data_IF_663681234577
#
_entry.id   IF_663681234577
#
_cell.length_a   1.000
_cell.length_b   1.000
_cell.length_c   1.000
_cell.angle_alpha   90.00
_cell.angle_beta   90.00
_cell.angle_gamma   90.00
#
_symmetry.space_group_name_H-M   'P 1'
#
loop_
_entity.id
_entity.type
_entity.pdbx_description
1 polymer ?
#
# COMPACT_ATOMS: atom_id res chain seq x y z
N UNK A 1 -18.68 -7.57 8.02
CA UNK A 1 -19.29 -6.40 7.60
C UNK A 1 -18.47 -5.49 7.09
N UNK A 2 -18.78 -5.03 5.78
CA UNK A 2 -17.71 -4.09 5.37
C UNK A 2 -18.41 -2.61 5.79
N UNK A 3 -17.83 -2.03 6.29
CA UNK A 3 -17.64 -0.65 7.30
C UNK A 3 -17.92 0.27 5.16
N UNK A 4 -19.72 1.06 4.99
CA UNK A 4 -19.59 2.05 4.19
C UNK A 4 -18.66 2.95 4.17
N UNK A 5 -18.48 3.61 2.80
CA UNK A 5 -17.70 5.27 3.09
C UNK A 5 -18.23 6.32 4.19
N UNK A 6 -20.09 5.97 4.64
CA UNK A 6 -21.13 7.24 5.19
C UNK A 6 -20.41 6.13 6.23
N UNK A 7 -20.29 5.07 7.02
CA UNK A 7 -20.51 4.56 7.95
C UNK A 7 -18.22 5.04 8.45
N UNK A 8 -17.44 5.28 7.13
CA UNK A 8 -16.23 5.28 7.75
C UNK A 8 -15.91 6.60 8.31
N UNK A 9 -16.42 7.76 7.43
CA UNK A 9 -16.28 9.15 7.57
C UNK A 9 -17.54 9.29 8.61
N UNK A 10 -18.18 9.13 9.39
CA UNK A 10 -19.35 9.36 10.38
C UNK A 10 -18.63 8.95 11.63
N UNK A 11 -17.60 8.15 11.50
CA UNK A 11 -16.88 7.13 12.84
C UNK A 11 -15.57 8.25 13.03
N UNK A 12 -16.08 9.15 14.19
CA UNK A 12 -15.10 10.04 14.97
C UNK A 12 -14.30 8.99 15.71
N UNK A 13 -13.31 9.01 15.76
CA UNK A 13 -12.41 8.15 16.31
C UNK A 13 -12.77 7.91 17.99
N UNK A 14 -13.17 6.84 18.32
CA UNK A 14 -13.69 6.22 19.29
C UNK A 14 -12.95 7.13 20.93
N UNK A 15 -14.00 7.90 21.52
CA UNK A 15 -13.01 8.37 22.88
C UNK A 15 -12.53 7.29 23.59
N UNK A 16 -10.63 7.11 23.42
CA UNK A 16 -10.30 6.22 24.54
C UNK A 16 -10.87 5.91 26.23
N UNK A 17 -10.58 5.22 26.56
CA UNK A 17 -11.10 4.27 27.62
C UNK A 17 -9.95 4.00 28.94
N UNK A 18 -10.69 4.22 30.06
CA UNK A 18 -9.68 3.28 31.42
C UNK A 18 -10.29 3.27 32.22
N UNK A 19 -10.13 2.56 32.85
CA UNK A 19 -10.78 1.86 34.55
C UNK A 19 -10.98 3.14 35.26
N UNK A 20 -10.37 4.63 35.17
CA UNK A 20 -10.36 5.29 35.85
C UNK A 20 -10.38 6.66 34.78
N UNK A 21 -10.58 8.12 35.51
CA UNK A 21 -10.57 9.10 34.42
C UNK A 21 -9.13 9.34 34.28
N UNK A 22 -7.83 9.20 35.32
CA UNK A 22 -6.98 9.30 35.04
C UNK A 22 -6.18 8.04 33.87
N UNK A 23 -6.45 7.08 34.01
CA UNK A 23 -6.28 6.23 32.82
C UNK A 23 -6.68 6.24 31.23
N UNK A 24 -8.09 7.33 31.46
CA UNK A 24 -8.57 7.51 30.02
C UNK A 24 -7.64 8.54 29.59
N UNK A 25 -7.48 9.67 30.58
CA UNK A 25 -6.77 10.94 30.23
C UNK A 25 -4.92 9.92 29.59
N UNK A 26 -4.46 9.36 30.68
CA UNK A 26 -2.93 8.82 30.01
C UNK A 26 -3.68 7.57 28.31
N UNK A 27 -4.21 7.10 28.28
CA UNK A 27 -4.61 6.53 27.05
C UNK A 27 -4.38 7.09 26.11
N UNK A 28 -4.61 8.31 26.01
CA UNK A 28 -4.86 9.51 24.81
C UNK A 28 -3.22 10.30 25.05
N UNK A 29 -2.78 10.59 25.86
CA UNK A 29 -1.32 10.51 26.00
C UNK A 29 -0.37 9.43 25.34
N UNK A 30 -0.90 8.53 25.55
CA UNK A 30 0.36 6.81 24.56
C UNK A 30 -0.28 7.12 23.51
N UNK A 31 -1.90 7.01 23.21
CA UNK A 31 -2.36 6.98 21.47
C UNK A 31 -1.39 8.19 20.88
N UNK A 32 -1.36 9.67 21.29
CA UNK A 32 -0.42 10.90 20.73
C UNK A 32 1.28 10.27 20.51
N UNK A 33 1.72 9.81 21.25
CA UNK A 33 2.91 9.10 21.22
C UNK A 33 3.41 8.51 19.45
N UNK A 34 2.48 7.75 20.00
CA UNK A 34 2.37 6.69 18.72
C UNK A 34 1.85 7.36 17.11
N UNK A 35 0.86 8.44 17.17
CA UNK A 35 0.23 9.22 16.06
C UNK A 35 1.54 10.25 15.60
N UNK A 36 2.29 10.88 16.79
CA UNK A 36 3.08 12.20 16.44
C UNK A 36 4.50 10.74 15.66
N UNK A 37 4.72 9.87 16.41
CA UNK A 37 5.66 9.23 15.56
C UNK A 37 5.15 8.82 14.63
N UNK A 38 4.24 8.24 13.92
CA UNK A 38 3.91 7.57 13.14
C UNK A 38 4.13 8.71 11.67
N UNK A 39 3.48 10.11 12.21
CA UNK A 39 3.37 11.08 11.56
C UNK A 39 4.96 11.88 11.03
N UNK A 40 6.25 11.25 11.60
CA UNK A 40 7.32 11.42 11.07
C UNK A 40 8.27 10.57 10.86
N UNK A 41 7.74 9.40 10.77
CA UNK A 41 7.95 7.71 10.54
C UNK A 41 8.56 8.13 8.81
N UNK A 42 9.35 8.02 8.20
CA UNK A 42 10.19 7.68 7.02
C UNK A 42 9.38 7.76 5.49
N UNK A 43 8.35 6.31 6.01
CA UNK A 43 7.22 6.02 4.65
C UNK A 43 6.37 7.47 4.80
N UNK A 44 5.95 7.77 6.00
CA UNK A 44 4.96 9.14 6.22
C UNK A 44 5.35 10.20 5.71
N UNK A 45 6.96 10.55 5.63
CA UNK A 45 7.83 12.03 4.95
C UNK A 45 8.12 11.18 3.43
N UNK A 46 8.23 10.10 3.09
CA UNK A 46 8.57 9.70 1.39
C UNK A 46 7.27 10.52 0.50
N UNK A 47 8.28 11.21 -0.24
CA UNK A 47 7.36 11.90 -1.33
C UNK A 47 7.72 11.12 -2.83
N UNK A 48 8.50 10.67 -2.95
CA UNK A 48 8.54 9.76 -3.92
C UNK A 48 7.70 8.69 -4.06
N UNK A 49 7.08 8.78 -4.95
CA UNK A 49 6.00 7.31 -5.06
C UNK A 49 6.69 5.94 -5.31
N UNK A 50 6.93 4.80 -4.55
CA UNK A 50 7.25 3.78 -5.06
C UNK A 50 6.34 2.71 -5.89
N UNK A 51 6.91 1.86 -6.02
CA UNK A 51 6.17 0.15 -6.89
C UNK A 51 4.73 -0.04 -6.39
N UNK A 52 4.87 0.04 -4.91
CA UNK A 52 3.65 0.05 -4.19
C UNK A 52 2.29 0.75 -3.99
N UNK A 53 2.55 1.73 -5.11
CA UNK A 53 1.54 3.19 -5.14
C UNK A 53 1.23 2.95 -6.94
N UNK A 54 2.26 2.78 -7.79
CA UNK A 54 2.17 2.61 -9.17
C UNK A 54 1.32 1.64 -9.59
N UNK A 55 0.68 0.76 -8.62
CA UNK A 55 -0.38 -0.39 -9.31
C UNK A 55 -1.40 0.41 -8.79
N UNK A 56 -1.87 1.43 -7.95
CA UNK A 56 -3.32 2.15 -7.66
C UNK A 56 -3.61 2.60 -9.01
N UNK A 57 -5.23 2.13 -9.21
CA UNK A 57 -5.84 2.21 -10.58
C UNK A 57 -6.03 4.01 -10.47
N UNK A 58 -6.61 4.29 -9.47
CA UNK A 58 -7.34 5.71 -9.71
C UNK A 58 -5.99 6.91 -10.02
N UNK A 59 -6.17 7.59 -11.13
CA UNK A 59 -5.26 8.04 -12.21
C UNK A 59 -5.47 9.90 -11.16
N UNK A 60 -6.08 9.96 -10.80
CA UNK A 60 -6.28 11.31 -10.18
C UNK A 60 -5.42 10.80 -8.37
N UNK A 61 -5.48 9.92 -7.70
CA UNK A 61 -4.85 9.49 -6.51
C UNK A 61 -3.65 9.87 -6.59
N UNK A 62 -2.99 8.82 -7.82
CA UNK A 62 -1.66 8.68 -8.14
C UNK A 62 -0.73 10.06 -8.68
N UNK A 63 -1.51 10.69 -9.31
CA UNK A 63 -1.11 12.48 -10.04
C UNK A 63 -1.10 13.27 -8.75
N UNK A 64 -2.39 12.95 -7.55
CA UNK A 64 -1.96 14.08 -6.44
C UNK A 64 -1.04 13.80 -5.60
N UNK A 65 -0.73 12.41 -5.56
CA UNK A 65 0.15 12.25 -4.76
C UNK A 65 1.87 12.64 -5.15
N UNK A 66 1.83 12.67 -6.44
CA UNK A 66 3.22 13.24 -7.16
C UNK A 66 3.64 14.25 -6.75
N UNK A 67 2.10 15.34 -6.99
CA UNK A 67 1.83 16.57 -7.32
C UNK A 67 2.57 17.26 -6.17
N UNK A 68 2.19 16.40 -4.51
CA UNK A 68 2.30 16.97 -3.09
C UNK A 68 1.28 17.58 -3.19
N UNK A 69 -0.29 16.79 -3.71
CA UNK A 69 -0.93 17.89 -2.99
C UNK A 69 -1.72 17.72 -1.14
N UNK A 70 -1.88 18.47 -1.04
CA UNK A 70 -2.21 18.41 0.64
C UNK A 70 -3.57 16.99 0.70
N UNK A 71 -3.17 16.65 1.81
CA UNK A 71 -4.14 15.60 2.13
C UNK A 71 -5.40 16.30 2.40
N UNK A 72 -6.88 15.63 2.40
CA UNK A 72 -8.02 16.18 2.65
C UNK A 72 -9.41 14.99 3.86
N UNK A 73 -8.62 13.84 3.52
CA UNK A 73 -8.92 12.86 4.24
C UNK A 73 -8.47 12.86 5.65
N UNK A 74 -9.05 12.74 6.63
CA UNK A 74 -8.79 13.15 8.05
C UNK A 74 -9.16 11.44 8.76
N UNK A 75 -9.89 10.75 8.08
CA UNK A 75 -10.53 9.73 9.36
C UNK A 75 -9.18 8.23 9.39
N UNK A 76 -8.19 8.65 8.63
CA UNK A 76 -6.69 7.77 9.00
C UNK A 76 -6.02 7.33 10.53
N UNK A 77 -6.50 6.18 11.12
CA UNK A 77 -5.44 6.01 12.16
C UNK A 77 -4.42 4.91 12.10
N UNK A 78 -2.85 5.52 12.14
CA UNK A 78 -1.86 4.79 11.17
C UNK A 78 -1.44 3.72 12.19
N UNK A 79 -2.17 2.80 13.24
CA UNK A 79 -2.29 1.48 13.87
C UNK A 79 -1.96 0.38 13.33
N UNK A 80 -2.43 0.29 11.95
CA UNK A 80 -2.39 -0.98 11.01
C UNK A 80 -1.09 -0.58 10.12
N UNK A 81 -0.18 0.56 10.09
CA UNK A 81 0.85 0.96 9.30
C UNK A 81 1.81 0.64 10.08
N UNK A 82 1.15 1.17 11.29
CA UNK A 82 2.48 0.97 12.30
C UNK A 82 2.84 -0.45 12.75
N UNK A 83 1.75 -1.26 12.79
CA UNK A 83 1.66 -2.62 12.93
C UNK A 83 2.61 -3.79 11.82
N UNK A 84 1.82 -3.27 10.49
CA UNK A 84 2.75 -3.80 9.29
C UNK A 84 4.24 -3.49 9.16
N UNK A 85 4.53 -2.49 9.82
CA UNK A 85 6.17 -1.91 9.74
C UNK A 85 6.83 -2.35 10.50
N UNK A 86 6.45 -2.68 11.92
CA UNK A 86 7.11 -3.57 12.78
C UNK A 86 7.31 -5.39 12.38
N UNK A 87 6.24 -5.46 11.93
CA UNK A 87 6.40 -6.79 11.46
C UNK A 87 7.04 -7.64 10.35
N UNK A 88 7.42 -6.25 9.46
CA UNK A 88 8.40 -6.66 8.47
C UNK A 88 9.40 -6.36 8.98
N UNK A 89 9.79 -5.60 9.58
CA UNK A 89 11.01 -5.33 10.19
C UNK A 89 11.20 -6.77 10.83
N UNK A 90 10.71 -6.82 11.80
CA UNK A 90 10.69 -9.00 12.51
C UNK A 90 11.07 -9.86 11.65
N UNK A 91 10.10 -10.21 10.47
CA UNK A 91 9.74 -10.96 9.57
C UNK A 91 11.66 -10.57 8.58
N UNK A 92 12.17 -9.76 8.19
CA UNK A 92 13.40 -9.22 7.57
C UNK A 92 14.61 -10.06 8.61
N UNK A 93 14.44 -9.71 10.24
CA UNK A 93 15.57 -9.91 10.69
C UNK A 93 15.23 -11.93 10.99
N UNK A 94 14.20 -12.30 10.65
CA UNK A 94 14.03 -14.06 11.05
C UNK A 94 14.41 -14.69 9.75
N UNK A 95 14.31 -13.52 8.57
CA UNK A 95 14.62 -14.58 7.17
C UNK A 95 16.20 -14.47 6.91
N UNK A 96 17.06 -13.31 7.67
CA UNK A 96 18.28 -13.15 7.89
C UNK A 96 18.84 -14.22 8.82
N UNK A 97 18.04 -14.33 9.93
CA UNK A 97 18.91 -15.23 10.70
C UNK A 97 18.60 -16.69 10.06
N UNK A 98 17.75 -17.18 9.59
CA UNK A 98 18.14 -18.47 9.03
C UNK A 98 18.52 -18.74 8.05
N UNK A 99 19.15 -17.75 7.20
CA UNK A 99 20.51 -18.22 6.51
C UNK A 99 21.64 -18.19 7.28
N UNK A 100 21.62 -17.33 8.21
CA UNK A 100 23.15 -17.76 9.33
C UNK A 100 23.01 -19.22 10.36
N UNK A 101 21.72 -19.57 10.04
CA UNK A 101 21.35 -20.48 11.00
C UNK A 101 21.32 -21.98 10.52
N UNK A 102 21.55 -22.09 8.57
CA UNK A 102 21.59 -23.26 7.73
C UNK A 102 22.84 -23.20 6.96
N UNK A 103 23.78 -22.15 7.22
CA UNK A 103 24.66 -21.97 6.24
C UNK A 103 24.39 -21.63 4.99
N UNK A 104 23.67 -20.75 4.58
CA UNK A 104 23.34 -21.23 3.17
C UNK A 104 22.69 -19.35 3.13
N UNK A 105 22.93 -19.04 1.80
CA UNK A 105 22.16 -17.78 1.28
C UNK A 105 21.24 -17.68 0.13
N UNK A 106 19.45 -17.79 1.03
CA UNK A 106 18.98 -18.06 0.66
C UNK A 106 18.08 -17.06 0.19
N UNK A 107 17.78 -16.09 1.47
CA UNK A 107 16.75 -15.38 1.43
C UNK A 107 17.20 -13.79 1.14
N UNK A 108 16.75 -13.17 0.26
CA UNK A 108 17.39 -12.02 0.45
C UNK A 108 16.75 -10.86 0.77
N UNK A 109 16.55 -10.27 1.70
CA UNK A 109 15.63 -10.06 2.85
C UNK A 109 16.02 -8.23 2.65
N UNK A 110 14.64 -7.26 2.58
CA UNK A 110 14.80 -5.93 2.31
C UNK A 110 15.28 -5.11 1.65
N UNK A 111 15.55 -5.84 -0.08
CA UNK A 111 16.44 -5.40 -0.67
C UNK A 111 16.27 -4.19 -1.82
N UNK A 112 16.61 -3.37 -1.84
CA UNK A 112 16.85 -1.92 -2.76
C UNK A 112 16.58 -2.97 -4.66
N UNK A 113 15.50 -2.26 -4.99
CA UNK A 113 15.41 -2.74 -6.59
C UNK A 113 14.81 -1.30 -7.50
N UNK A 114 14.90 -1.67 -8.53
CA UNK A 114 15.13 -0.46 -9.17
C UNK A 114 13.97 -0.89 -10.42
N UNK A 115 12.92 -1.05 -10.83
CA UNK A 115 11.89 -1.41 -12.04
C UNK A 115 12.08 -0.51 -12.82
N UNK A 116 11.68 0.77 -11.95
CA UNK A 116 11.81 2.10 -12.59
C UNK A 116 12.67 3.00 -12.25
N UNK A 117 13.56 3.81 -13.15
CA UNK A 117 14.64 5.00 -12.59
C UNK A 117 13.94 5.91 -11.69
N UNK A 118 12.38 6.55 -12.10
CA UNK A 118 12.31 7.42 -11.09
C UNK A 118 11.35 6.88 -9.66
N UNK A 119 11.17 5.88 -10.13
CA UNK A 119 10.42 4.57 -9.04
C UNK A 119 11.25 3.36 -8.35
N UNK A 120 12.21 3.39 -7.56
CA UNK A 120 12.55 2.76 -7.25
C UNK A 120 12.23 1.82 -5.36
N UNK A 121 12.35 0.41 -5.49
CA UNK A 121 11.19 0.12 -4.15
C UNK A 121 12.12 -0.45 -3.30
N UNK A 122 11.66 -0.92 -2.04
CA UNK A 122 12.17 -2.09 -1.12
C UNK A 122 11.40 -3.40 -1.72
N UNK A 123 11.95 -4.25 -1.97
CA UNK A 123 11.26 -5.71 -1.84
C UNK A 123 11.57 -5.98 -0.33
N UNK A 124 10.56 -6.82 0.20
CA UNK A 124 10.90 -7.84 1.42
C UNK A 124 11.68 -8.75 1.52
N UNK A 125 11.10 -9.60 0.42
CA UNK A 125 12.33 -10.76 0.87
C UNK A 125 12.07 -11.38 -1.38
N UNK A 126 13.66 -12.00 -1.18
CA UNK A 126 14.11 -12.85 -2.90
C UNK A 126 14.05 -14.44 -2.12
N UNK A 127 13.89 -14.95 -2.55
CA UNK A 127 13.85 -16.26 -2.22
C UNK A 127 15.21 -16.88 -3.36
N UNK A 128 16.10 -17.01 -3.39
CA UNK A 128 16.81 -17.68 -4.01
C UNK A 128 17.08 -18.92 -4.44
N UNK A 129 16.52 -19.61 -4.04
CA UNK A 129 16.20 -21.24 -3.89
C UNK A 129 15.29 -21.50 -4.77
N UNK A 130 13.95 -20.10 -5.20
CA UNK A 130 12.39 -21.35 -5.52
C UNK A 130 12.73 -19.44 -6.76
N UNK A 131 13.74 -18.84 -7.07
CA UNK A 131 14.00 -18.00 -7.63
C UNK A 131 12.80 -17.03 -7.49
N UNK A 132 12.08 -16.85 -6.55
CA UNK A 132 10.89 -15.63 -6.12
C UNK A 132 10.85 -14.73 -5.36
N UNK A 133 9.95 -13.48 -6.20
CA UNK A 133 9.75 -12.31 -5.25
C UNK A 133 8.51 -12.96 -4.54
N UNK A 134 8.83 -12.57 -2.97
CA UNK A 134 7.91 -12.49 -1.61
C UNK A 134 7.61 -11.07 -1.31
N UNK A 135 6.23 -10.71 -1.15
CA UNK A 135 6.04 -10.03 -0.61
C UNK A 135 5.23 -10.21 0.81
N UNK A 136 5.76 -9.50 2.30
CA UNK A 136 4.71 -9.88 3.28
C UNK A 136 3.72 -8.87 3.24
N UNK A 137 2.35 -9.62 3.40
CA UNK A 137 1.19 -9.04 3.86
C UNK A 137 0.51 -9.58 5.63
N UNK A 138 0.34 -8.93 6.36
CA UNK A 138 -0.01 -9.04 7.55
C UNK A 138 -1.53 -7.93 7.29
N UNK A 139 -2.40 -9.02 7.16
CA UNK A 139 -3.80 -8.82 6.83
C UNK A 139 -4.57 -9.19 8.03
N UNK A 140 -5.86 -8.30 7.94
CA UNK A 140 -6.97 -8.48 8.91
C UNK A 140 -8.14 -9.48 8.45
N UNK A 141 -9.02 -10.32 9.01
CA UNK A 141 -9.52 -11.45 8.38
C UNK A 141 -10.36 -11.02 6.82
N UNK A 142 -10.92 -9.63 7.07
CA UNK A 142 -11.62 -9.70 5.81
C UNK A 142 -10.89 -9.13 4.41
N UNK A 143 -9.33 -8.62 4.63
CA UNK A 143 -8.49 -8.60 3.35
C UNK A 143 -8.00 -10.04 3.20
N UNK A 144 -7.53 -10.79 4.15
CA UNK A 144 -7.17 -12.23 3.97
C UNK A 144 -8.36 -13.02 3.19
N UNK A 145 -9.63 -12.46 3.54
CA UNK A 145 -10.08 -13.45 2.76
C UNK A 145 -10.56 -12.94 1.11
N UNK A 146 -10.10 -11.95 0.60
CA UNK A 146 -9.85 -10.79 -0.08
C UNK A 146 -9.16 -11.79 -1.00
N UNK A 147 -7.74 -11.91 -0.78
CA UNK A 147 -6.76 -12.28 -1.25
C UNK A 147 -7.03 -13.98 -1.22
N UNK A 148 -7.90 -14.53 -0.93
CA UNK A 148 -8.15 -16.16 -0.89
C UNK A 148 -9.48 -16.53 -1.73
N UNK A 149 -10.19 -15.05 -2.76
CA UNK A 149 -11.04 -15.19 -3.16
C UNK A 149 -10.82 -15.72 -4.51
N UNK A 150 -11.60 -15.87 -5.48
CA UNK A 150 -10.99 -17.05 -6.99
C UNK A 150 -10.88 -15.54 -7.47
N UNK A 151 -11.15 -14.24 -7.24
CA UNK A 151 -10.38 -13.29 -7.83
C UNK A 151 -9.32 -13.15 -7.35
N UNK A 152 -8.42 -13.20 -6.11
CA UNK A 152 -7.05 -13.20 -5.80
C UNK A 152 -6.70 -11.82 -5.43
N UNK A 153 -5.66 -11.79 -5.17
CA UNK A 153 -5.09 -10.34 -4.55
C UNK A 153 -5.30 -9.39 -5.61
N UNK A 154 -5.41 -7.96 -5.26
CA UNK A 154 -6.12 -6.92 -5.87
C UNK A 154 -4.98 -6.81 -7.02
N UNK A 155 -5.45 -5.89 -8.02
CA UNK A 155 -4.49 -4.86 -9.35
C UNK A 155 -2.99 -4.65 -8.56
N UNK A 156 -3.13 -3.47 -7.51
CA UNK A 156 -2.11 -2.93 -6.85
C UNK A 156 -1.19 -3.76 -6.37
N UNK A 157 -1.51 -4.73 -5.71
CA UNK A 157 -0.26 -5.94 -4.88
C UNK A 157 0.03 -6.82 -6.45
N UNK A 158 -0.77 -7.15 -7.17
CA UNK A 158 -0.10 -7.86 -8.69
C UNK A 158 1.21 -6.73 -8.87
N UNK A 159 1.02 -5.78 -8.92
CA UNK A 159 1.41 -4.73 -10.25
C UNK A 159 3.05 -4.61 -9.19
N UNK A 160 2.83 -4.61 -7.93
CA UNK A 160 3.65 -4.55 -7.01
C UNK A 160 5.06 -5.62 -6.76
N UNK A 161 4.21 -6.56 -7.06
CA UNK A 161 4.89 -8.00 -7.10
C UNK A 161 5.81 -7.75 -8.13
N UNK A 162 5.23 -7.84 -9.36
CA UNK A 162 5.47 -8.09 -11.08
C UNK A 162 7.18 -6.70 -10.94
N UNK A 163 6.78 -5.62 -9.92
CA UNK A 163 7.63 -4.23 -10.42
C UNK A 163 8.56 -5.01 -9.49
N UNK A 164 8.71 -5.53 -8.44
CA UNK A 164 9.58 -5.98 -7.90
C UNK A 164 10.71 -6.81 -8.67
N UNK A 165 9.89 -7.78 -9.28
CA UNK A 165 10.37 -9.23 -10.27
C UNK A 165 11.32 -8.40 -10.88
N UNK A 166 10.75 -7.44 -12.08
CA UNK A 166 11.82 -6.56 -12.64
C UNK A 166 12.63 -5.76 -12.12
N UNK A 167 12.45 -5.19 -10.95
CA UNK A 167 13.83 -4.94 -10.59
C UNK A 167 14.85 -5.73 -9.89
N UNK A 168 14.39 -6.88 -9.70
CA UNK A 168 15.20 -7.87 -9.43
C UNK A 168 16.00 -8.57 -10.70
N UNK A 169 15.38 -8.67 -11.68
CA UNK A 169 15.83 -8.83 -13.53
C UNK A 169 16.71 -8.02 -13.53
N UNK A 170 16.36 -6.97 -13.37
CA UNK A 170 17.41 -5.51 -13.67
C UNK A 170 18.56 -5.67 -13.21
N UNK A 171 18.78 -6.33 -11.46
CA UNK A 171 19.76 -6.46 -11.26
C UNK A 171 20.88 -7.93 -11.58
N UNK A 172 20.39 -8.51 -12.66
CA UNK A 172 20.94 -9.92 -12.96
C UNK A 172 20.51 -10.75 -12.04
N UNK A 173 19.59 -11.38 -11.27
CA UNK A 173 18.86 -12.46 -10.74
C UNK A 173 17.58 -12.94 -11.58
N UNK A 174 17.46 -14.40 -11.74
CA UNK A 174 16.40 -14.97 -12.03
C UNK A 174 15.26 -14.52 -11.07
N UNK A 175 14.02 -14.51 -11.53
CA UNK A 175 12.88 -14.48 -10.71
C UNK A 175 11.52 -15.77 -12.41
N UNK A 176 11.33 -16.59 -11.60
CA UNK A 176 10.51 -17.05 -12.23
C UNK A 176 8.64 -17.15 -11.79
N UNK A 177 8.75 -16.81 -10.65
CA UNK A 177 7.49 -16.20 -9.68
C UNK A 177 7.29 -15.40 -8.60
N UNK A 178 6.56 -14.40 -8.94
CA UNK A 178 6.10 -13.71 -7.34
C UNK A 178 5.16 -14.50 -6.40
N UNK A 179 5.06 -13.96 -4.96
CA UNK A 179 4.85 -14.97 -4.52
C UNK A 179 4.20 -13.47 -3.78
N UNK A 180 2.77 -13.97 -2.90
CA UNK A 180 2.22 -12.66 -1.72
C UNK A 180 2.15 -13.92 -0.22
N UNK A 181 2.77 -13.60 0.52
CA UNK A 181 2.55 -14.07 1.78
C UNK A 181 1.88 -13.23 2.21
N UNK A 182 0.68 -13.86 2.77
CA UNK A 182 -0.44 -13.16 3.36
C UNK A 182 -0.80 -13.85 4.93
N UNK A 183 -0.05 -13.24 5.81
CA UNK A 183 0.12 -13.94 7.33
C UNK A 183 -1.27 -12.94 8.36
N UNK A 184 -2.19 -13.97 8.91
CA UNK A 184 -2.95 -14.03 9.91
C UNK A 184 -2.99 -12.36 11.08
N UNK A 185 -2.86 -11.42 10.40
CA UNK A 185 -2.32 -10.21 11.53
C UNK A 185 -3.08 -10.18 12.92
N UNK A 186 -4.31 -10.77 13.32
CA UNK A 186 -4.85 -11.02 13.98
C UNK A 186 -5.53 -12.06 15.02
N UNK A 187 -4.57 -13.14 14.13
CA UNK A 187 -4.47 -14.46 14.45
C UNK A 187 -4.34 -14.99 15.99
N UNK A 188 -4.30 -15.82 16.56
CA UNK A 188 -3.13 -16.50 17.84
C UNK A 188 -2.26 -17.54 17.17
N UNK A 189 -1.99 -17.41 16.14
CA UNK A 189 -1.23 -18.56 15.29
C UNK A 189 -0.84 -18.18 13.82
N UNK A 190 -0.09 -18.98 13.22
CA UNK A 190 0.02 -18.89 11.58
C UNK A 190 -0.38 -19.88 10.78
N UNK A 191 -1.63 -21.12 11.08
CA UNK A 191 -2.26 -21.37 10.78
C UNK A 191 -2.66 -20.81 9.68
N UNK A 192 -3.36 -19.80 9.98
CA UNK A 192 -3.99 -18.86 8.81
C UNK A 192 -2.79 -18.18 7.92
N UNK A 193 -1.47 -18.79 7.52
CA UNK A 193 -0.96 -18.20 6.37
C UNK A 193 -1.35 -18.75 5.55
N UNK A 194 -1.38 -18.06 4.41
CA UNK A 194 -2.07 -18.07 2.74
C UNK A 194 -0.83 -17.56 1.56
N UNK A 195 -0.52 -18.32 1.08
CA UNK A 195 0.35 -18.02 -0.15
C UNK A 195 -0.83 -17.78 -1.36
N UNK A 196 -0.42 -16.30 -2.29
CA UNK A 196 -0.87 -16.71 -3.53
C UNK A 196 0.29 -16.40 -4.36
N UNK A 197 0.40 -17.06 -5.47
CA UNK A 197 1.76 -17.01 -6.55
C UNK A 197 1.25 -16.63 -8.17
N UNK A 198 1.91 -16.34 -8.83
CA UNK A 198 2.15 -16.23 -10.20
C UNK A 198 3.34 -15.89 -10.85
N UNK A 199 3.31 -17.10 -11.98
CA UNK A 199 4.76 -16.69 -12.79
C UNK A 199 4.96 -15.29 -13.41
N UNK A 200 6.14 -14.94 -13.45
CA UNK A 200 6.44 -13.94 -13.43
C UNK A 200 6.79 -13.51 -15.11
N UNK A 201 7.48 -14.47 -15.83
CA UNK A 201 7.94 -14.62 -17.34
C UNK A 201 6.93 -14.87 -18.30
N UNK A 202 5.92 -14.25 -18.39
CA UNK A 202 4.84 -14.43 -19.52
C UNK A 202 4.85 -12.84 -20.48
N UNK A 203 4.35 -12.86 -21.42
CA UNK A 203 3.90 -12.09 -22.31
C UNK A 203 2.85 -11.07 -21.52
N UNK A 204 2.13 -11.45 -20.69
CA UNK A 204 0.73 -10.95 -20.45
C UNK A 204 1.19 -9.69 -19.55
N UNK A 205 1.94 -10.34 -18.60
CA UNK A 205 3.37 -9.61 -17.23
C UNK A 205 3.75 -8.53 -18.28
N UNK A 206 4.67 -8.69 -19.32
CA UNK A 206 4.85 -7.65 -19.55
C UNK A 206 4.11 -6.40 -20.44
N UNK A 207 2.94 -6.93 -21.13
CA UNK A 207 2.26 -5.93 -21.22
C UNK A 207 1.60 -5.35 -20.13
N UNK A 208 1.30 -6.00 -19.08
CA UNK A 208 0.79 -5.21 -17.69
C UNK A 208 1.81 -4.16 -17.40
N UNK A 209 3.17 -4.52 -17.32
CA UNK A 209 4.13 -3.91 -16.65
C UNK A 209 4.08 -2.22 -17.85
N UNK A 210 4.00 -2.60 -19.51
CA UNK A 210 4.19 -1.67 -20.08
C UNK A 210 2.95 -0.70 -19.88
N UNK A 211 1.64 -1.27 -19.37
CA UNK A 211 0.70 -0.40 -19.67
C UNK A 211 0.84 0.37 -18.23
N UNK A 212 1.16 -0.06 -17.01
CA UNK A 212 1.51 0.57 -15.87
C UNK A 212 2.36 1.64 -16.25
N UNK A 213 3.30 1.74 -16.95
CA UNK A 213 4.55 3.00 -17.55
C UNK A 213 3.82 3.80 -18.13
N UNK A 214 3.13 3.20 -18.76
CA UNK A 214 2.40 4.51 -19.64
C UNK A 214 1.05 5.10 -19.37
N UNK A 215 0.67 4.90 -18.06
CA UNK A 215 -0.03 5.08 -16.88
C UNK A 215 0.49 6.41 -16.09
N UNK A 216 2.00 5.56 -15.62
CA UNK A 216 3.18 6.54 -15.00
C UNK A 216 3.26 7.63 -15.43
N UNK A 217 4.01 7.34 -16.92
CA UNK A 217 3.89 9.23 -17.73
C UNK A 217 3.09 9.63 -17.74
N UNK A 218 1.89 9.58 -17.77
CA UNK A 218 0.58 10.35 -18.39
C UNK A 218 0.07 10.81 -16.49
N UNK A 219 0.26 10.13 -15.45
CA UNK A 219 0.12 10.50 -14.30
C UNK A 219 1.40 11.74 -13.97
N UNK A 220 2.38 11.88 -14.29
CA UNK A 220 3.60 12.49 -13.96
C UNK A 220 3.19 13.40 -14.74
N UNK A 221 2.56 13.68 -16.24
CA UNK A 221 2.36 14.69 -16.63
C UNK A 221 1.12 15.59 -15.74
N UNK A 222 0.24 14.68 -15.43
CA UNK A 222 -0.75 15.45 -14.35
C UNK A 222 -0.31 16.50 -13.68
N UNK A 223 1.12 15.38 -12.51
CA UNK A 223 1.69 15.96 -11.72
C UNK A 223 2.20 17.36 -11.92
N UNK A 224 3.08 17.18 -13.26
CA UNK A 224 3.69 18.82 -12.95
C UNK A 224 2.32 19.78 -13.80
N UNK A 225 1.47 19.28 -14.80
CA UNK A 225 0.49 20.24 -14.89
C UNK A 225 -0.41 21.48 -13.40
N UNK A 226 -0.60 20.16 -12.47
CA UNK A 226 -1.07 20.45 -11.52
C UNK A 226 0.08 21.17 -10.85
N UNK A 227 1.44 20.71 -10.38
CA UNK A 227 2.40 21.75 -9.68
C UNK A 227 2.69 23.21 -10.43
N UNK A 228 2.51 23.36 -11.60
CA UNK A 228 2.37 24.54 -12.53
C UNK A 228 1.26 25.12 -12.63
N UNK A 229 0.26 24.87 -11.93
CA UNK A 229 -0.74 25.31 -11.65
C UNK A 229 -2.23 25.59 -12.35
N UNK A 230 -1.39 24.86 -14.08
CA UNK A 230 -2.79 25.02 -14.84
C UNK A 230 -3.23 23.50 -15.03
N UNK A 231 -3.41 22.57 -13.66
CA UNK A 231 -4.42 21.70 -14.18
C UNK A 231 -4.83 21.83 -12.16
N UNK A 232 -5.91 21.72 -12.15
CA UNK A 232 -6.79 21.52 -10.20
C UNK A 232 -6.78 19.81 -10.87
N UNK A 233 -6.42 19.54 -9.69
CA UNK A 233 -6.61 17.92 -8.96
C UNK A 233 -8.01 17.26 -9.63
N UNK A 234 -9.11 18.02 -9.45
CA UNK A 234 -10.40 17.63 -9.67
C UNK A 234 -10.54 17.60 -11.19
N UNK A 235 -10.30 18.05 -12.25
CA UNK A 235 -9.36 18.00 -13.12
C UNK A 235 -8.99 16.50 -13.79
N UNK A 236 -7.94 15.63 -13.07
CA UNK A 236 -7.30 14.31 -13.52
C UNK A 236 -8.81 13.41 -13.57
N UNK A 237 -8.75 12.51 -14.28
CA UNK A 237 -9.78 11.26 -13.95
C UNK A 237 -9.83 10.77 -12.88
N UNK A 238 -10.85 10.48 -12.29
CA UNK A 238 -11.19 9.54 -11.48
C UNK A 238 -11.13 8.12 -10.99
N UNK A 239 -11.36 7.96 -12.84
CA UNK A 239 -11.70 6.56 -13.54
C UNK A 239 -10.68 6.13 -14.00
N UNK A 240 -10.29 4.89 -14.10
CA UNK A 240 -10.78 3.65 -12.88
C UNK A 240 -10.50 4.23 -11.43
N UNK A 241 -11.63 3.78 -11.30
CA UNK A 241 -11.50 3.94 -9.22
C UNK A 241 -11.84 2.37 -8.59
N UNK A 242 -11.26 2.63 -7.28
CA UNK A 242 -11.65 1.32 -6.58
C UNK A 242 -13.00 1.68 -5.40
N UNK A 243 -13.33 0.62 -4.95
CA UNK A 243 -14.23 0.39 -3.75
C UNK A 243 -14.01 1.36 -2.61
N UNK A 244 -12.41 1.55 -2.44
CA UNK A 244 -11.56 1.71 -1.19
C UNK A 244 -11.42 3.28 -1.73
N UNK A 245 -12.54 4.28 -1.78
CA UNK A 245 -11.83 5.73 -2.51
C UNK A 245 -11.68 6.31 -0.71
N UNK A 246 -12.84 5.61 0.16
CA UNK A 246 -12.68 6.41 1.78
C UNK A 246 -11.41 6.09 2.43
N UNK A 247 -10.46 5.26 1.72
CA UNK A 247 -9.02 5.26 2.20
C UNK A 247 -7.75 6.03 1.31
N UNK A 248 -8.55 7.18 0.47
CA UNK A 248 -7.80 7.65 -0.23
C UNK A 248 -7.64 9.09 0.26
N UNK A 249 -6.49 9.46 0.38
CA UNK A 249 -5.81 10.63 0.93
C UNK A 249 -6.54 12.20 0.36
N UNK A 250 -7.07 11.77 -0.29
CA UNK A 250 -7.90 13.03 -0.92
C UNK A 250 -9.25 12.72 -1.15
N UNK A 251 -9.71 11.78 -0.44
CA UNK A 251 -11.09 11.84 -0.26
C UNK A 251 -11.81 12.79 0.50
N UNK A 252 -12.85 13.14 0.34
CA UNK A 252 -13.54 14.07 1.21
C UNK A 252 -15.33 14.42 0.26
N UNK A 253 -16.25 13.45 0.60
CA UNK A 253 -17.23 13.58 -0.07
C UNK A 253 -17.79 14.34 -0.01
N UNK A 254 -17.86 15.63 0.75
CA UNK A 254 -18.33 17.01 1.07
C UNK A 254 -17.85 17.98 -0.48
N UNK A 255 -16.87 17.72 -0.99
CA UNK A 255 -16.59 18.63 -2.31
C UNK A 255 -17.49 18.57 -3.57
N UNK A 256 -18.32 16.86 -3.39
CA UNK A 256 -19.51 17.16 -4.28
C UNK A 256 -20.48 18.36 -4.57
N UNK A 257 -20.96 18.80 -2.88
CA UNK A 257 -21.68 19.51 -2.74
C UNK A 257 -21.14 21.53 -2.75
N UNK A 258 -19.91 21.38 -1.97
CA UNK A 258 -19.33 23.07 -2.16
C UNK A 258 -18.03 22.62 -2.60
N UNK A 259 -17.71 21.96 -3.62
CA UNK A 259 -16.67 22.02 -4.79
C UNK A 259 -15.52 22.43 -4.31
N UNK A 260 -15.15 22.80 -2.85
CA UNK A 260 -14.16 22.93 -2.59
C UNK A 260 -12.52 21.67 -2.13
N UNK A 261 -11.61 21.44 -1.94
CA UNK A 261 -10.44 21.12 -2.12
C UNK A 261 -10.91 19.20 -2.17
N UNK A 262 -10.01 18.53 -2.97
CA UNK A 262 -10.30 17.23 -2.69
C UNK A 262 -11.20 16.35 -3.66
N UNK A 263 -11.20 15.22 -3.24
CA UNK A 263 -12.20 14.37 -4.15
C UNK A 263 -13.49 13.92 -4.35
N UNK A 264 -14.13 13.62 -4.27
CA UNK A 264 -15.85 13.57 -3.84
C UNK A 264 -15.60 11.90 -3.37
N UNK A 265 -14.60 11.05 -4.44
CA UNK A 265 -15.22 9.56 -4.36
C UNK A 265 -16.32 8.98 -5.15
N UNK A 266 -15.91 8.22 -5.54
CA UNK A 266 -17.28 7.46 -6.09
C UNK A 266 -18.14 6.71 -5.44
N UNK A 267 -17.63 6.42 -4.20
CA UNK A 267 -18.37 5.82 -3.07
C UNK A 267 -19.75 6.16 -2.81
N UNK A 268 -20.43 7.22 -3.51
CA UNK A 268 -21.56 7.52 -3.37
C UNK A 268 -22.57 7.76 -5.12
N UNK A 269 -21.81 6.97 -6.09
CA UNK A 269 -22.80 7.33 -7.10
C UNK A 269 -23.52 6.11 -7.65
N UNK A 270 -23.36 4.96 -6.56
CA UNK A 270 -24.39 4.33 -6.26
C UNK A 270 -25.26 4.28 -6.29
N UNK A 271 -26.44 5.60 -7.03
CA UNK A 271 -28.00 5.15 -6.79
C UNK A 271 -28.49 3.80 -7.68
#
# INVERSE_FOLDING_TARGET
MTLSPAAFMASAPKPLNGNTAWAARYANEIRRVFHEHAAQAPRSLQLHLGPSELGVECDRQVAGKMAGCPTTNHVFDPWPSIRGTALHAWAADAFTADNVRKNVMRWVAEQRVTPHPDHPGTADLYDAQERSVDDHKFLGESSLAKVRSAKGPSRQYRVQLHLYGLGYRNMGLPVDRVVLLAYPATAGSLDGLYVWEQAHRTSDIDDLLQVVFEQTATRQHYAREIHAGRLQLSQVPSTPDSDLCYFCPFYRPQSAKDGGVGCPGTAGSNG
#
